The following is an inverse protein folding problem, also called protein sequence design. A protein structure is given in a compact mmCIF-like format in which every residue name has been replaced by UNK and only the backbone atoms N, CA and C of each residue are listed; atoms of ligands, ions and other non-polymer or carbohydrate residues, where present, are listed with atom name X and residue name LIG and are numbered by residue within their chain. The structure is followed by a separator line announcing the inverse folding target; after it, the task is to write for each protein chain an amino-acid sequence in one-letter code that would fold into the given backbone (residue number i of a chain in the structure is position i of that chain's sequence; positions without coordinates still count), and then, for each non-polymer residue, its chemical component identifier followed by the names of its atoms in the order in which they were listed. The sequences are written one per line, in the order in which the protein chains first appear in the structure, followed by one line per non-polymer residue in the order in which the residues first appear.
data_IF_965033195807
#
_entry.id   IF_965033195807
#
_cell.length_a   1.000
_cell.length_b   1.000
_cell.length_c   1.000
_cell.angle_alpha   90.00
_cell.angle_beta   90.00
_cell.angle_gamma   90.00
#
_symmetry.space_group_name_H-M   'P 1'
#
loop_
_entity.id
_entity.type
_entity.pdbx_description
1 polymer ?
#
# COMPACT_ATOMS: atom_id res chain seq x y z
N UNK A 1 -15.67 -12.80 -17.04
CA UNK A 1 -16.44 -11.83 -16.54
C UNK A 1 -15.82 -10.55 -15.83
N UNK A 2 -16.05 -9.61 -15.93
CA UNK A 2 -15.86 -8.40 -15.71
C UNK A 2 -17.21 -7.82 -14.90
N UNK A 3 -16.69 -7.12 -13.71
CA UNK A 3 -17.54 -6.60 -12.80
C UNK A 3 -16.86 -5.08 -12.02
N UNK A 4 -17.55 -4.55 -10.93
CA UNK A 4 -17.60 -3.89 -9.99
C UNK A 4 -17.22 -4.81 -8.80
N UNK A 5 -16.32 -4.20 -8.08
CA UNK A 5 -16.28 -4.76 -6.63
C UNK A 5 -17.12 -3.99 -5.67
N UNK A 6 -17.39 -4.82 -4.69
CA UNK A 6 -18.34 -4.60 -3.12
C UNK A 6 -17.68 -3.94 -2.48
N UNK A 7 -17.95 -2.87 -1.92
CA UNK A 7 -17.26 -2.01 -0.73
C UNK A 7 -16.69 -2.89 0.53
N UNK A 8 -17.20 -4.14 0.57
CA UNK A 8 -16.55 -5.02 1.29
C UNK A 8 -15.10 -5.50 0.93
N UNK A 9 -15.16 -6.20 -0.59
CA UNK A 9 -14.33 -6.99 -1.49
C UNK A 9 -13.28 -5.86 -1.53
N UNK A 10 -13.49 -4.52 -1.75
CA UNK A 10 -12.13 -3.53 -2.02
C UNK A 10 -11.70 -3.21 -0.43
N UNK A 11 -12.20 -3.66 1.17
CA UNK A 11 -11.54 -3.62 2.49
C UNK A 11 -10.85 -4.64 1.80
N UNK A 12 -10.74 -5.94 1.74
CA UNK A 12 -10.56 -7.17 1.96
C UNK A 12 -9.00 -6.92 0.92
N UNK A 13 -9.52 -6.13 -0.23
CA UNK A 13 -7.99 -6.07 -1.29
C UNK A 13 -6.79 -5.26 -0.52
N UNK A 14 -7.54 -4.14 0.42
CA UNK A 14 -6.76 -3.14 0.26
C UNK A 14 -6.11 -3.66 2.23
N UNK A 15 -6.53 -4.32 3.15
CA UNK A 15 -6.25 -5.15 3.99
C UNK A 15 -5.39 -6.09 3.93
N UNK A 16 -5.45 -6.80 2.61
CA UNK A 16 -4.68 -8.05 2.43
C UNK A 16 -3.28 -8.26 1.62
N UNK A 17 -3.25 -7.21 0.90
CA UNK A 17 -1.87 -6.66 0.06
C UNK A 17 -1.10 -5.69 0.55
N UNK A 18 0.08 -6.11 0.42
CA UNK A 18 1.37 -4.95 1.10
C UNK A 18 2.21 -4.12 0.33
N UNK A 19 1.72 -4.19 -1.08
CA UNK A 19 2.29 -3.34 -2.18
C UNK A 19 1.04 -3.18 -2.90
N UNK A 20 1.65 -1.16 -3.37
CA UNK A 20 0.48 -1.18 -4.04
C UNK A 20 1.51 0.32 -5.12
N UNK A 21 0.47 1.03 -5.40
CA UNK A 21 1.50 2.15 -6.41
C UNK A 21 0.75 3.28 -6.26
N UNK A 22 1.27 4.70 -5.64
CA UNK A 22 0.97 6.49 -5.58
C UNK A 22 1.24 6.64 -6.37
N UNK A 23 0.16 7.40 -7.23
CA UNK A 23 0.05 8.58 -7.90
C UNK A 23 0.31 9.72 -7.31
N UNK A 24 1.10 11.33 -7.57
CA UNK A 24 1.21 12.26 -6.89
C UNK A 24 1.14 13.20 -8.12
N UNK A 25 0.99 14.57 -8.15
CA UNK A 25 1.34 15.74 -8.95
C UNK A 25 1.60 17.03 -8.42
N UNK A 26 2.12 17.41 -9.26
CA UNK A 26 2.90 18.36 -8.39
C UNK A 26 3.55 19.61 -9.79
N UNK A 27 3.61 21.17 -10.05
CA UNK A 27 4.16 21.81 -10.90
C UNK A 27 4.53 20.82 -12.37
N UNK A 28 3.45 20.58 -12.69
CA UNK A 28 2.76 20.16 -13.97
C UNK A 28 3.72 18.43 -14.17
N UNK A 29 3.77 18.09 -13.62
CA UNK A 29 4.32 16.53 -13.47
C UNK A 29 3.46 15.61 -12.80
N UNK A 30 3.22 14.01 -13.48
CA UNK A 30 2.42 13.18 -12.87
C UNK A 30 3.93 12.60 -12.29
N UNK A 31 3.52 12.00 -11.19
CA UNK A 31 4.53 10.64 -10.86
C UNK A 31 4.30 9.28 -10.32
N UNK A 32 4.64 8.24 -10.53
CA UNK A 32 3.56 7.01 -9.91
C UNK A 32 5.21 6.26 -9.46
N UNK A 33 4.86 5.97 -8.56
CA UNK A 33 5.53 4.81 -7.76
C UNK A 33 5.28 3.92 -7.32
N UNK A 34 5.51 2.97 -6.77
CA UNK A 34 5.58 1.63 -6.02
C UNK A 34 5.75 2.26 -4.19
N UNK A 35 4.91 1.14 -3.16
CA UNK A 35 4.47 1.67 -1.66
C UNK A 35 4.81 0.39 -1.75
N UNK A 36 4.84 0.04 -0.27
CA UNK A 36 5.00 -0.58 0.43
C UNK A 36 3.94 0.06 1.91
N UNK A 37 2.54 -0.41 2.43
CA UNK A 37 1.87 0.20 3.09
C UNK A 37 1.23 -0.80 4.09
N UNK A 38 0.70 -0.31 5.17
CA UNK A 38 -0.50 -0.92 6.19
C UNK A 38 -1.69 -0.15 5.90
N UNK A 39 -2.89 -0.75 6.21
CA UNK A 39 -4.03 -0.48 6.10
C UNK A 39 -4.95 -0.37 6.78
N UNK A 40 -5.51 0.62 7.80
CA UNK A 40 -6.20 0.85 8.78
C UNK A 40 -7.28 2.12 8.61
N UNK A 41 -8.24 1.62 9.19
CA UNK A 41 -9.23 2.61 8.94
C UNK A 41 -9.53 3.69 7.87
N UNK A 42 -9.86 3.28 6.56
CA UNK A 42 -9.54 4.20 5.27
C UNK A 42 -8.51 4.93 4.95
N UNK A 43 -7.04 4.48 5.90
CA UNK A 43 -5.65 5.13 5.65
C UNK A 43 -4.72 4.19 5.11
N UNK A 44 -4.28 4.81 4.46
CA UNK A 44 -2.92 4.20 4.02
C UNK A 44 -1.76 4.59 5.09
N UNK A 45 -0.98 3.59 5.57
CA UNK A 45 0.50 4.22 6.52
C UNK A 45 1.55 3.70 5.52
N UNK A 46 2.28 4.83 5.22
CA UNK A 46 3.77 4.28 4.34
C UNK A 46 5.27 5.37 5.12
N UNK A 47 5.87 4.49 5.43
CA UNK A 47 7.69 4.73 5.72
C UNK A 47 8.36 4.77 4.45
N UNK A 48 8.71 6.17 4.41
CA UNK A 48 9.61 6.64 3.11
C UNK A 48 10.87 7.09 3.38
N UNK A 49 12.28 7.08 2.61
CA UNK A 49 12.46 8.37 2.64
C UNK A 49 12.69 9.35 2.18
N UNK A 50 13.14 10.55 2.85
CA UNK A 50 12.88 12.18 2.33
C UNK A 50 13.23 12.55 0.89
N UNK A 51 12.58 11.81 -0.54
CA UNK A 51 12.57 11.94 -2.02
C UNK A 51 11.29 12.72 -2.62
N UNK A 52 11.64 12.69 -3.69
CA UNK A 52 10.69 13.28 -4.60
C UNK A 52 9.22 13.34 -4.28
N UNK A 53 8.59 12.18 -4.31
CA UNK A 53 7.58 11.68 -3.71
C UNK A 53 6.81 12.78 -2.49
N UNK A 54 7.85 12.92 -1.67
CA UNK A 54 7.15 13.20 -0.43
C UNK A 54 7.12 14.89 -1.04
N UNK A 55 8.39 15.59 -1.68
CA UNK A 55 8.55 16.80 -2.17
C UNK A 55 6.86 17.16 -2.80
N UNK A 56 6.82 16.28 -3.67
CA UNK A 56 5.35 16.74 -4.41
C UNK A 56 3.84 16.48 -4.04
N UNK A 57 4.00 15.32 -2.82
CA UNK A 57 3.06 15.60 -1.89
C UNK A 57 2.80 17.00 -0.57
N UNK A 58 3.98 17.12 -0.52
CA UNK A 58 3.69 18.41 0.56
C UNK A 58 3.23 19.99 0.18
N UNK A 59 3.70 19.65 -1.46
CA UNK A 59 3.15 20.91 -2.61
C UNK A 59 1.24 20.27 -3.08
N UNK A 60 1.51 19.63 -3.19
CA UNK A 60 -0.04 19.16 -3.54
C UNK A 60 -0.58 17.75 -2.85
N UNK A 61 -1.50 17.46 -1.49
CA UNK A 61 -1.57 16.43 -1.06
C UNK A 61 -2.32 15.66 -1.47
N UNK A 62 -3.20 16.10 -2.81
CA UNK A 62 -4.10 14.90 -3.57
C UNK A 62 -3.26 13.88 -4.30
N UNK A 63 -3.86 12.28 -3.96
CA UNK A 63 -3.24 11.49 -4.11
C UNK A 63 -4.16 10.48 -4.93
N UNK A 64 -3.42 9.68 -5.63
CA UNK A 64 -4.66 8.60 -5.94
C UNK A 64 -3.59 7.25 -6.09
N UNK A 65 -4.10 6.22 -5.12
CA UNK A 65 -3.65 5.11 -5.34
C UNK A 65 -3.68 3.52 -5.79
N UNK A 66 -3.31 3.03 -6.32
CA UNK A 66 -3.57 1.61 -7.07
C UNK A 66 -3.40 0.04 -6.08
N UNK A 67 -4.07 -0.40 -5.87
CA UNK A 67 -3.79 -1.64 -5.25
C UNK A 67 -4.11 -3.19 -5.84
N UNK A 68 -3.61 -4.24 -6.55
CA UNK A 68 -3.78 -5.51 -6.90
C UNK A 68 -3.48 -6.54 -6.37
N UNK A 69 -4.53 -7.86 -6.27
CA UNK A 69 -4.78 -8.59 -5.89
C UNK A 69 -4.49 -9.48 -7.39
N UNK A 70 -3.23 -10.06 -8.08
CA UNK A 70 -3.63 -10.85 -9.14
C UNK A 70 -3.33 -12.39 -9.07
N UNK A 71 -3.73 -13.28 -9.29
CA UNK A 71 -3.67 -14.37 -9.57
C UNK A 71 -2.88 -15.47 -10.48
N UNK A 72 -3.37 -14.66 -11.86
CA UNK A 72 -3.23 -14.61 -13.31
C UNK A 72 -3.57 -13.38 -14.65
N UNK A 73 -4.03 -14.01 -15.46
CA UNK A 73 -3.87 -12.97 -16.26
C UNK A 73 -5.75 -12.34 -16.64
N UNK A 74 -6.35 -13.23 -16.03
CA UNK A 74 -8.07 -13.51 -16.24
C UNK A 74 -8.73 -13.28 -14.87
N UNK A 75 -7.82 -13.67 -13.93
CA UNK A 75 -8.08 -13.77 -12.78
C UNK A 75 -7.56 -12.46 -11.54
N UNK A 76 -7.93 -11.24 -11.32
CA UNK A 76 -7.75 -10.55 -10.90
C UNK A 76 -8.56 -9.52 -10.06
N UNK A 77 -8.36 -8.87 -9.14
CA UNK A 77 -9.05 -7.58 -8.54
C UNK A 77 -8.16 -6.54 -8.64
N UNK A 78 -8.55 -5.05 -8.80
CA UNK A 78 -7.83 -3.81 -8.98
C UNK A 78 -8.89 -2.94 -8.43
N UNK A 79 -8.15 -2.11 -7.21
CA UNK A 79 -8.47 -0.99 -6.07
C UNK A 79 -7.98 0.06 -6.63
N UNK A 80 -9.04 1.50 -6.48
CA UNK A 80 -7.95 2.34 -6.63
C UNK A 80 -8.65 3.29 -6.29
N UNK A 81 -8.20 4.10 -5.13
CA UNK A 81 -8.19 5.12 -3.91
C UNK A 81 -7.76 6.26 -4.36
N UNK A 82 -8.65 7.59 -4.04
CA UNK A 82 -8.36 8.60 -4.38
C UNK A 82 -8.42 9.37 -2.50
N UNK A 83 -7.28 9.86 -1.85
CA UNK A 83 -7.13 10.66 -1.18
C UNK A 83 -6.14 11.59 -0.79
N UNK A 84 -5.56 12.31 0.32
CA UNK A 84 -4.52 12.72 1.22
C UNK A 84 -3.73 12.66 1.57
N UNK A 85 -2.67 13.11 1.29
CA UNK A 85 -1.28 12.62 1.90
C UNK A 85 -1.37 13.86 3.34
N UNK A 86 -0.99 13.10 4.33
CA UNK A 86 -0.68 14.11 5.79
C UNK A 86 0.30 13.24 6.58
N UNK A 87 1.49 14.08 6.29
CA UNK A 87 2.63 13.56 7.44
C UNK A 87 2.90 13.40 8.60
N UNK A 88 2.72 12.62 9.34
CA UNK A 88 3.18 12.40 10.58
C UNK A 88 4.24 12.31 11.29
N UNK A 89 4.02 13.39 12.09
CA UNK A 89 5.38 14.34 13.02
C UNK A 89 4.81 13.90 14.24
N UNK A 90 3.90 13.28 14.94
CA UNK A 90 3.33 13.30 16.46
C UNK A 90 3.91 12.18 16.57
N UNK A 91 4.44 11.74 18.00
CA UNK A 91 5.25 10.99 18.26
C UNK A 91 4.61 9.99 18.32
N UNK A 92 3.73 9.88 19.40
CA UNK A 92 2.56 9.07 19.77
C UNK A 92 1.72 8.52 18.29
N UNK A 93 1.40 9.11 17.39
CA UNK A 93 0.90 8.91 16.05
C UNK A 93 2.33 8.27 15.19
N UNK A 94 2.87 8.69 14.98
CA UNK A 94 3.92 8.04 14.33
C UNK A 94 4.51 6.67 14.58
N UNK A 95 4.58 6.49 16.23
CA UNK A 95 4.63 5.27 16.72
C UNK A 95 3.11 4.21 16.72
N UNK A 96 2.38 4.76 16.57
CA UNK A 96 1.30 3.74 16.01
C UNK A 96 1.69 3.01 14.21
N UNK A 97 1.63 4.15 13.67
CA UNK A 97 1.47 3.85 12.53
C UNK A 97 3.34 2.77 12.31
N UNK A 98 4.04 2.72 12.79
CA UNK A 98 5.51 1.79 12.26
C UNK A 98 4.90 0.53 13.06
N UNK A 99 4.32 0.78 13.95
CA UNK A 99 3.73 -0.06 14.49
C UNK A 99 2.70 -1.29 14.02
N UNK A 100 1.71 -0.69 12.91
CA UNK A 100 1.22 -1.18 11.91
C UNK A 100 1.68 -1.61 11.02
N UNK A 101 3.41 -0.79 10.46
CA UNK A 101 3.98 -1.32 9.63
C UNK A 101 4.74 -2.64 9.68
N UNK A 102 5.33 -2.57 11.10
CA UNK A 102 6.10 -3.91 11.91
C UNK A 102 5.12 -5.12 12.10
N UNK A 103 3.82 -4.78 12.16
CA UNK A 103 2.70 -5.79 12.62
C UNK A 103 1.98 -6.95 11.60
N UNK A 104 2.40 -6.38 9.84
CA UNK A 104 2.11 -7.29 8.77
C UNK A 104 2.57 -8.24 8.59
N UNK A 105 1.54 -9.04 8.07
CA UNK A 105 1.96 -10.57 7.48
C UNK A 105 2.92 -10.22 6.40
N UNK A 106 4.73 -9.99 6.66
CA UNK A 106 5.16 -9.99 5.23
C UNK A 106 5.03 -11.48 5.05
N UNK A 107 5.08 -11.79 3.73
CA UNK A 107 5.57 -13.15 3.51
C UNK A 107 6.64 -13.69 3.65
N UNK A 108 7.26 -14.50 3.71
CA UNK A 108 8.47 -15.11 4.53
C UNK A 108 9.19 -15.75 3.02
N UNK A 109 9.86 -14.74 2.28
CA UNK A 109 11.11 -15.24 1.21
C UNK A 109 12.08 -15.66 2.25
N UNK A 110 11.58 -16.61 2.54
CA UNK A 110 13.55 -17.31 3.22
C UNK A 110 14.35 -17.84 1.90
N UNK A 111 14.95 -17.10 1.74
CA UNK A 111 16.43 -17.34 1.04
C UNK A 111 17.79 -17.00 2.03
N UNK A 112 18.59 -18.39 1.92
CA UNK A 112 19.72 -18.50 2.76
C UNK A 112 20.45 -17.41 2.83
N UNK A 113 20.28 -15.71 2.34
CA UNK A 113 20.69 -14.54 2.44
C UNK A 113 20.57 -13.86 2.70
N UNK A 114 18.80 -13.43 2.89
CA UNK A 114 17.49 -12.95 3.91
C UNK A 114 17.38 -12.73 5.01
N UNK A 115 18.20 -12.23 6.11
CA UNK A 115 18.08 -12.79 7.07
C UNK A 115 16.72 -11.15 7.00
N UNK A 116 15.63 -11.69 7.13
CA UNK A 116 14.68 -10.72 7.53
C UNK A 116 14.25 -10.81 9.16
N UNK A 117 14.98 -9.87 9.71
CA UNK A 117 14.88 -9.52 11.45
C UNK A 117 13.61 -9.16 11.74
N UNK A 118 13.23 -9.56 12.91
CA UNK A 118 11.51 -9.63 13.39
C UNK A 118 11.10 -7.85 13.18
N UNK A 119 12.05 -6.94 12.91
CA UNK A 119 11.51 -5.90 12.77
C UNK A 119 11.60 -5.16 11.15
N UNK A 120 12.25 -6.06 10.28
CA UNK A 120 12.28 -5.66 8.78
C UNK A 120 11.04 -5.04 8.41
N UNK A 121 10.93 -3.42 7.46
CA UNK A 121 11.53 -3.13 6.96
C UNK A 121 12.55 -2.54 8.01
N UNK A 122 12.63 -2.35 8.98
CA UNK A 122 13.25 -1.35 9.44
C UNK A 122 14.78 -2.59 10.93
N UNK A 123 16.00 -1.38 10.54
CA UNK A 123 16.78 -1.80 11.34
C UNK A 123 16.87 -1.67 12.98
N UNK A 124 16.17 -1.40 13.48
CA UNK A 124 15.84 -1.12 14.83
C UNK A 124 14.43 -1.34 15.70
N UNK A 125 14.83 -1.36 16.83
CA UNK A 125 13.67 -2.25 17.58
C UNK A 125 13.15 -1.04 18.36
N UNK A 126 13.80 -0.15 18.37
CA UNK A 126 13.78 1.47 19.08
C UNK A 126 12.64 2.09 17.58
N UNK A 127 11.57 2.51 17.88
CA UNK A 127 10.57 2.97 16.70
C UNK A 127 10.69 4.74 16.86
N UNK A 128 11.45 5.16 17.45
CA UNK A 128 11.84 6.58 18.10
C UNK A 128 12.70 6.97 17.19
N UNK A 129 13.78 6.00 17.30
CA UNK A 129 15.30 6.15 16.24
C UNK A 129 15.07 5.63 14.96
N UNK A 130 13.91 4.89 14.38
CA UNK A 130 13.75 4.68 13.37
C UNK A 130 14.00 6.31 12.33
N UNK A 131 14.66 6.26 11.20
CA UNK A 131 14.34 7.38 10.45
C UNK A 131 14.12 7.45 9.26
N UNK A 132 13.57 8.56 8.74
CA UNK A 132 12.71 8.97 7.30
C UNK A 132 11.73 9.35 7.61
N UNK A 133 10.58 9.38 6.51
CA UNK A 133 9.23 9.97 6.59
C UNK A 133 8.30 9.23 7.02
N UNK A 134 7.22 9.32 7.71
CA UNK A 134 5.98 8.40 8.29
C UNK A 134 5.04 9.42 7.61
N UNK A 135 4.09 9.08 7.06
CA UNK A 135 2.89 9.29 6.44
C UNK A 135 1.72 8.76 6.34
N UNK A 136 0.42 9.09 6.12
CA UNK A 136 -0.96 8.35 5.89
C UNK A 136 -1.72 8.71 4.35
N UNK A 137 -2.03 8.40 3.78
CA UNK A 137 -2.65 8.95 2.49
C UNK A 137 -4.58 8.57 3.23
N UNK A 138 -5.22 8.43 4.04
CA UNK A 138 -6.62 9.16 4.11
C UNK A 138 -7.98 9.40 2.75
N UNK A 139 -8.21 7.99 2.64
CA UNK A 139 -8.94 8.17 1.15
C UNK A 139 -10.15 8.66 1.52
N UNK A 140 -11.09 9.04 -0.01
CA UNK A 140 -12.02 9.70 0.40
C UNK A 140 -12.98 8.98 -0.53
N UNK A 141 -12.20 8.61 -1.49
CA UNK A 141 -13.22 7.58 -2.50
C UNK A 141 -12.30 6.00 -2.82
N UNK A 142 -13.23 4.94 -3.19
CA UNK A 142 -12.98 3.99 -3.70
C UNK A 142 -13.04 3.17 -4.54
N UNK A 143 -12.70 2.78 -5.55
CA UNK A 143 -13.60 2.27 -6.78
C UNK A 143 -12.76 0.68 -6.65
N UNK A 144 -13.74 -0.76 -7.05
CA UNK A 144 -12.82 -1.59 -7.44
C UNK A 144 -13.31 -2.29 -8.78
N UNK A 145 -12.41 -2.75 -9.33
CA UNK A 145 -13.03 -3.81 -10.22
C UNK A 145 -12.38 -5.31 -10.48
N UNK A 146 -12.87 -6.19 -10.81
CA UNK A 146 -12.61 -7.55 -11.32
C UNK A 146 -12.47 -8.02 -12.91
N UNK A 147 -11.62 -9.38 -12.80
CA UNK A 147 -12.09 -10.03 -13.78
C UNK A 147 -12.15 -11.75 -13.20
N UNK A 148 -12.69 -11.99 -13.37
CA UNK A 148 -12.77 -13.37 -12.91
C UNK A 148 -13.42 -14.78 -14.17
N UNK A 149 -12.32 -15.69 -14.41
CA UNK A 149 -12.48 -16.45 -15.67
C UNK A 149 -12.33 -17.87 -14.74
N UNK A 150 -13.63 -18.49 -14.88
CA UNK A 150 -13.11 -20.25 -14.14
C UNK A 150 -13.06 -21.07 -15.04
N UNK A 151 -11.87 -21.00 -15.23
CA UNK A 151 -10.92 -21.97 -16.64
C UNK A 151 -11.45 -23.27 -15.72
N UNK A 152 -12.55 -24.30 -16.57
CA UNK A 152 -13.04 -25.74 -16.15
C UNK A 152 -11.87 -26.79 -16.38
N UNK A 153 -11.99 -27.69 -15.64
CA UNK A 153 -10.42 -28.44 -15.46
C UNK A 153 -10.99 -29.26 -16.83
N UNK A 154 -11.16 -28.99 -17.97
CA UNK A 154 -11.04 -29.90 -19.02
C UNK A 154 -10.06 -30.08 -19.98
N UNK A 155 -9.05 -29.76 -19.73
CA UNK A 155 -7.25 -29.80 -20.10
C UNK A 155 -6.53 -29.95 -19.54
N UNK A 156 -6.85 -31.05 -18.62
CA UNK A 156 -5.96 -31.28 -17.92
C UNK A 156 -6.06 -33.11 -18.62
N UNK A 157 -5.43 -33.43 -19.70
CA UNK A 157 -5.43 -34.30 -20.63
C UNK A 157 -3.45 -34.19 -20.57
#
# INVERSE_FOLDING_TARGET
MFGKLTAEQIEQVLQNQLLGHLACHADDQTYLVPISYAYENNSLYVHSEDGMKIKMMRKNPKVCVQVDERQDMSNWRSVIGWGQFSEITNEEERKKALQLLVNRQLPILSSSTTHLGSNWPFSSNDETVIPGIVFKITLDKKTGRFEENKVSPQFAG
#
